data_IF_606744154032
#
_entry.id   IF_606744154032
#
_cell.length_a   1.000
_cell.length_b   1.000
_cell.length_c   1.000
_cell.angle_alpha   90.00
_cell.angle_beta   90.00
_cell.angle_gamma   90.00
#
_symmetry.space_group_name_H-M   'P 1'
#
loop_
_entity.id
_entity.type
_entity.pdbx_description
1 polymer ?
#
# COMPACT_ATOMS: atom_id res chain seq x y z
N UNK A 1 3.56 27.35 24.64
CA UNK A 1 2.32 26.45 23.76
C UNK A 1 2.72 26.61 22.73
N UNK A 2 3.21 25.73 21.84
CA UNK A 2 2.96 25.84 20.71
C UNK A 2 1.74 25.28 20.22
N UNK A 3 0.85 26.10 19.98
CA UNK A 3 -0.50 25.77 18.92
C UNK A 3 0.20 25.26 17.65
N UNK A 4 -0.10 23.79 17.42
CA UNK A 4 -0.27 23.05 16.44
C UNK A 4 -1.23 24.27 14.81
N UNK A 5 -0.31 24.59 14.05
CA UNK A 5 -0.89 24.71 12.74
C UNK A 5 -1.84 23.77 12.42
N UNK A 6 -3.22 24.04 12.59
CA UNK A 6 -3.84 22.99 11.73
C UNK A 6 -3.80 22.37 10.25
N UNK A 7 -3.41 23.84 9.20
CA UNK A 7 -3.66 24.05 7.85
C UNK A 7 -1.99 23.59 7.74
N UNK A 8 -1.38 23.68 8.56
CA UNK A 8 0.26 22.88 8.42
C UNK A 8 0.30 21.67 7.58
N UNK A 9 1.16 21.25 6.56
CA UNK A 9 0.76 20.03 5.77
C UNK A 9 1.32 18.62 6.73
N UNK A 10 2.26 19.18 7.39
CA UNK A 10 2.78 17.81 8.83
C UNK A 10 1.41 17.85 9.53
N UNK A 11 0.76 18.89 9.92
CA UNK A 11 -0.42 18.73 10.78
C UNK A 11 -1.09 17.58 10.25
N UNK A 12 -2.02 17.93 8.82
CA UNK A 12 -2.62 17.25 8.28
C UNK A 12 -2.58 15.65 7.53
N UNK A 13 -1.15 15.59 7.36
CA UNK A 13 -0.84 14.17 7.15
C UNK A 13 -0.86 13.83 8.37
N UNK A 14 -0.55 14.03 9.69
CA UNK A 14 -0.24 13.49 10.94
C UNK A 14 -1.83 13.10 11.32
N UNK A 15 -2.87 13.89 10.79
CA UNK A 15 -3.89 13.73 10.76
C UNK A 15 -4.57 12.56 10.22
N UNK A 16 -4.80 12.10 8.75
CA UNK A 16 -4.90 11.05 8.14
C UNK A 16 -4.34 9.86 8.69
N UNK A 17 -3.41 10.12 8.82
CA UNK A 17 -2.72 8.81 9.36
C UNK A 17 -3.16 8.49 10.82
N UNK A 18 -3.44 9.77 11.67
CA UNK A 18 -4.36 8.94 13.05
C UNK A 18 -5.71 8.46 12.41
N UNK A 19 -6.37 8.90 11.36
CA UNK A 19 -7.40 8.43 11.10
C UNK A 19 -7.84 7.01 10.45
N UNK A 20 -6.51 6.91 9.76
CA UNK A 20 -6.29 5.52 8.88
C UNK A 20 -6.45 4.16 10.01
N UNK A 21 -5.07 4.59 11.19
CA UNK A 21 -4.98 3.91 12.39
C UNK A 21 -7.01 3.67 13.32
N UNK A 22 -7.21 4.58 13.33
CA UNK A 22 -8.56 4.49 13.66
C UNK A 22 -9.71 4.00 12.77
N UNK A 23 -9.57 3.47 11.62
CA UNK A 23 -10.33 2.86 10.46
C UNK A 23 -11.59 3.76 9.94
N UNK A 24 -10.94 5.12 10.21
CA UNK A 24 -11.84 6.27 9.51
C UNK A 24 -11.48 7.05 8.34
N UNK A 25 -11.41 5.79 7.41
CA UNK A 25 -11.13 5.78 5.90
C UNK A 25 -11.80 7.11 5.08
N UNK A 26 -12.79 7.62 5.14
CA UNK A 26 -13.57 8.74 4.55
C UNK A 26 -12.85 9.97 5.22
N UNK A 27 -12.19 10.19 5.96
CA UNK A 27 -11.49 11.49 6.51
C UNK A 27 -10.17 11.16 6.19
N UNK A 28 -9.35 10.19 6.16
CA UNK A 28 -8.27 9.71 6.03
C UNK A 28 -8.01 10.37 4.07
N UNK A 29 -9.06 10.02 3.60
CA UNK A 29 -9.07 10.38 2.05
C UNK A 29 -9.40 11.94 1.51
N UNK A 30 -10.56 12.30 2.44
CA UNK A 30 -10.50 13.68 2.35
C UNK A 30 -9.24 14.22 2.43
N UNK A 31 -8.35 14.24 3.70
CA UNK A 31 -7.40 14.73 4.16
C UNK A 31 -6.16 14.98 3.21
N UNK A 32 -5.53 13.16 2.61
CA UNK A 32 -4.65 12.59 1.83
C UNK A 32 -5.01 13.53 0.53
N UNK A 33 -6.44 13.34 -0.16
CA UNK A 33 -6.81 14.29 -1.45
C UNK A 33 -6.41 15.20 -1.52
N UNK A 34 -6.75 16.28 -0.43
CA UNK A 34 -6.87 17.53 0.24
C UNK A 34 -4.70 18.18 -0.24
N UNK A 35 -4.10 17.25 0.73
CA UNK A 35 -2.68 17.35 0.41
C UNK A 35 -2.07 17.33 -0.95
N UNK A 36 -2.83 16.42 -1.59
CA UNK A 36 -2.38 15.95 -3.11
C UNK A 36 -2.64 16.77 -4.12
N UNK A 37 -3.23 17.61 -3.68
CA UNK A 37 -3.97 19.00 -4.65
C UNK A 37 -2.98 19.70 -4.47
N UNK A 38 -3.06 20.30 -3.05
CA UNK A 38 -2.46 21.56 -2.62
C UNK A 38 -0.92 21.20 -2.93
N UNK A 39 -0.36 20.13 -2.52
CA UNK A 39 1.32 20.50 -2.85
C UNK A 39 1.61 19.50 -4.07
N UNK A 40 0.62 18.68 -4.71
CA UNK A 40 1.15 17.82 -5.80
C UNK A 40 0.93 16.31 -5.21
N UNK A 41 1.52 15.48 -6.06
CA UNK A 41 0.55 13.73 -5.58
C UNK A 41 2.69 12.81 -5.08
N UNK A 42 2.65 12.08 -4.45
CA UNK A 42 3.67 11.31 -3.94
C UNK A 42 2.85 9.89 -3.94
N UNK A 43 4.05 9.33 -4.27
CA UNK A 43 4.62 7.94 -3.93
C UNK A 43 3.36 7.57 -2.52
N UNK A 44 4.02 8.39 -1.69
CA UNK A 44 3.80 7.99 -0.25
C UNK A 44 2.25 8.12 0.43
N UNK A 45 2.19 9.38 -0.39
CA UNK A 45 0.62 10.01 -0.46
C UNK A 45 -0.30 8.69 -1.27
N UNK A 46 0.06 8.50 -2.62
CA UNK A 46 -0.82 7.62 -3.09
C UNK A 46 -1.03 6.50 -2.25
N UNK A 47 0.15 6.01 -1.75
CA UNK A 47 -0.42 4.43 -1.17
C UNK A 47 -1.14 4.80 -0.18
N UNK A 48 -0.79 5.84 0.88
CA UNK A 48 -1.95 6.02 2.03
C UNK A 48 -3.09 6.32 1.76
N UNK A 49 -3.37 6.86 0.75
CA UNK A 49 -5.13 7.09 0.21
C UNK A 49 -5.35 5.71 -0.34
N UNK A 50 -4.34 4.85 -1.10
CA UNK A 50 -4.91 3.85 -1.53
C UNK A 50 -5.77 2.67 -0.27
N UNK A 51 -4.40 2.93 0.69
CA UNK A 51 -4.97 2.02 2.41
C UNK A 51 -5.92 2.57 2.66
N UNK A 52 -6.30 3.92 2.85
CA UNK A 52 -7.58 4.25 3.25
C UNK A 52 -9.06 3.72 2.33
N UNK A 53 -8.74 3.38 1.03
CA UNK A 53 -9.76 2.84 -0.05
C UNK A 53 -9.62 1.32 0.26
N UNK A 54 -8.89 0.49 0.32
CA UNK A 54 -9.03 -0.59 1.03
C UNK A 54 -9.73 -0.93 1.94
N UNK A 55 -9.55 0.02 3.45
CA UNK A 55 -10.07 -0.24 4.97
C UNK A 55 -11.46 -0.32 4.18
N UNK A 56 -11.58 0.85 3.48
CA UNK A 56 -13.34 1.40 3.39
C UNK A 56 -13.99 0.23 2.03
N UNK A 57 -13.21 -0.37 1.37
CA UNK A 57 -13.85 -1.47 0.23
C UNK A 57 -13.87 -1.62 -0.85
N UNK A 58 -13.11 0.06 -1.22
CA UNK A 58 -13.24 0.36 -2.30
C UNK A 58 -11.30 -0.03 -3.37
N UNK A 59 -11.58 -1.02 -3.83
CA UNK A 59 -10.50 -1.91 -4.24
C UNK A 59 -10.20 -1.35 -5.45
N UNK A 60 -11.02 -1.17 -6.60
CA UNK A 60 -11.02 -0.40 -7.60
C UNK A 60 -10.54 1.20 -7.36
N UNK A 61 -10.66 2.24 -6.64
CA UNK A 61 -10.04 3.54 -6.47
C UNK A 61 -8.74 3.39 -5.93
N UNK A 62 -8.45 2.40 -5.31
CA UNK A 62 -7.43 1.80 -4.62
C UNK A 62 -6.33 1.39 -5.43
N UNK A 63 -6.84 0.92 -6.82
CA UNK A 63 -6.16 0.05 -7.95
C UNK A 63 -5.56 1.55 -8.87
N UNK A 64 -6.49 2.14 -9.20
CA UNK A 64 -6.30 3.55 -9.53
C UNK A 64 -5.12 4.21 -8.87
N UNK A 65 -5.07 4.54 -7.86
CA UNK A 65 -3.83 5.59 -7.18
C UNK A 65 -2.95 4.47 -7.17
N UNK A 66 -2.93 3.31 -7.15
CA UNK A 66 -1.54 2.54 -6.59
C UNK A 66 -0.90 2.50 -8.23
N UNK A 67 -1.97 2.39 -9.08
CA UNK A 67 -1.15 2.51 -10.63
C UNK A 67 -0.86 3.78 -10.92
N UNK A 68 -1.36 4.69 -10.66
CA UNK A 68 -0.67 6.32 -10.41
C UNK A 68 0.90 6.32 -10.03
N UNK A 69 0.79 6.17 -8.49
CA UNK A 69 2.28 5.52 -8.12
C UNK A 69 3.42 5.13 -8.63
N UNK A 70 3.12 3.83 -9.27
CA UNK A 70 4.07 2.64 -10.44
C UNK A 70 4.32 3.70 -11.86
N UNK A 71 3.67 4.80 -12.26
CA UNK A 71 3.33 5.66 -13.14
C UNK A 71 4.72 6.53 -12.62
N UNK A 72 4.10 7.10 -11.47
CA UNK A 72 5.05 8.15 -11.03
C UNK A 72 6.43 7.79 -10.48
N UNK A 73 6.65 6.19 -10.10
CA UNK A 73 8.32 5.86 -10.01
C UNK A 73 8.93 5.74 -10.95
N UNK A 74 7.93 5.28 -12.22
CA UNK A 74 8.88 5.23 -13.51
C UNK A 74 9.50 6.41 -13.98
N UNK A 75 8.98 8.14 -13.52
CA UNK A 75 9.66 8.96 -13.84
C UNK A 75 10.48 9.52 -12.91
N UNK A 76 10.64 9.13 -11.99
CA UNK A 76 11.93 8.75 -10.94
C UNK A 76 13.66 8.78 -11.34
N UNK A 77 14.21 9.53 -11.07
CA UNK A 77 15.86 9.49 -11.52
C UNK A 77 16.28 8.32 -10.56
N UNK A 78 15.71 7.65 -9.16
CA UNK A 78 15.79 6.55 -8.35
C UNK A 78 14.56 5.71 -8.08
N UNK A 79 14.49 4.56 -8.11
CA UNK A 79 14.15 4.19 -7.07
C UNK A 79 13.01 4.71 -5.92
N UNK A 80 11.92 4.55 -5.59
CA UNK A 80 11.46 5.23 -4.18
C UNK A 80 10.92 4.12 -3.19
N UNK A 81 11.73 4.53 -2.00
CA UNK A 81 11.57 4.10 -0.65
C UNK A 81 10.59 3.42 -0.39
N UNK A 82 9.58 4.23 -0.71
CA UNK A 82 7.83 3.71 -0.76
C UNK A 82 7.59 2.50 -1.91
N UNK A 83 7.79 2.40 -2.79
CA UNK A 83 7.53 1.62 -4.05
C UNK A 83 7.40 -0.02 -3.69
N UNK A 84 7.86 -0.33 -2.53
CA UNK A 84 7.63 -2.10 -2.01
C UNK A 84 5.92 -1.88 -1.32
N UNK A 85 5.93 -0.82 -0.54
CA UNK A 85 4.39 -0.28 0.08
C UNK A 85 3.30 -0.60 -1.13
N UNK A 86 3.39 -0.08 -2.39
CA UNK A 86 2.62 0.00 -3.42
C UNK A 86 2.56 -1.81 -4.01
N UNK A 87 3.37 -2.64 -4.13
CA UNK A 87 2.97 -3.50 -4.27
C UNK A 87 3.00 -4.45 -2.86
N UNK A 88 2.39 -4.09 -2.06
CA UNK A 88 1.83 -4.96 -0.93
C UNK A 88 0.33 -4.64 -1.07
N UNK A 89 -0.04 -3.44 -1.00
CA UNK A 89 -1.52 -2.63 -1.62
C UNK A 89 -1.58 -2.94 -2.47
N UNK A 90 -1.11 -3.31 -3.33
CA UNK A 90 -1.66 -3.90 -4.53
C UNK A 90 -2.00 -5.44 -4.74
N UNK A 91 -1.17 -5.88 -3.83
CA UNK A 91 -1.39 -8.12 -3.38
C UNK A 91 -2.83 -7.66 -2.56
N UNK A 92 -2.59 -6.90 -1.69
CA UNK A 92 -4.04 -7.04 -0.95
C UNK A 92 -5.17 -6.55 -1.72
N UNK A 93 -5.40 -5.72 -2.63
CA UNK A 93 -6.63 -5.91 -3.49
C UNK A 93 -6.75 -6.68 -4.59
N UNK A 94 -5.42 -7.13 -4.86
CA UNK A 94 -5.78 -8.74 -5.60
C UNK A 94 -6.25 -9.89 -4.90
N UNK A 95 -5.34 -10.34 -4.05
CA UNK A 95 -5.54 -11.08 -3.27
C UNK A 95 -7.15 -11.67 -3.33
N UNK A 96 -7.82 -11.02 -3.16
CA UNK A 96 -9.42 -11.14 -3.01
C UNK A 96 -10.40 -11.17 -4.55
N UNK A 97 -9.72 -10.06 -5.21
CA UNK A 97 -10.29 -10.33 -6.77
C UNK A 97 -9.50 -11.07 -7.69
N UNK A 98 -8.60 -11.24 -8.04
CA UNK A 98 -7.92 -11.75 -8.88
C UNK A 98 -6.56 -12.60 -8.66
N UNK A 99 -7.04 -13.80 -7.79
CA UNK A 99 -5.90 -15.08 -7.09
C UNK A 99 -4.63 -14.78 -8.32
N UNK A 100 -4.56 -14.40 -9.86
CA UNK A 100 -3.92 -14.97 -10.67
C UNK A 100 -2.73 -14.16 -11.01
N UNK A 101 -2.88 -12.52 -10.87
CA UNK A 101 -2.65 -11.18 -10.84
C UNK A 101 -1.94 -11.15 -9.68
N UNK A 102 -2.55 -11.15 -8.57
CA UNK A 102 -1.85 -11.66 -7.47
C UNK A 102 -0.60 -12.19 -7.28
N UNK A 103 -0.45 -13.77 -7.74
CA UNK A 103 0.70 -14.45 -7.84
C UNK A 103 1.84 -13.85 -8.53
N UNK A 104 0.93 -13.46 -9.57
CA UNK A 104 2.12 -12.74 -10.77
C UNK A 104 3.56 -11.59 -10.23
N UNK A 105 1.91 -10.76 -9.37
CA UNK A 105 2.57 -9.92 -8.98
C UNK A 105 3.40 -10.27 -7.26
N UNK A 106 3.21 -10.90 -6.91
CA UNK A 106 4.34 -11.67 -5.58
C UNK A 106 5.48 -11.92 -6.27
N UNK A 107 5.36 -12.69 -7.21
CA UNK A 107 6.53 -13.05 -8.28
C UNK A 107 7.57 -12.11 -8.31
N UNK A 108 7.04 -10.84 -9.27
CA UNK A 108 7.49 -10.05 -9.59
C UNK A 108 8.26 -8.96 -8.43
N UNK A 109 7.64 -9.20 -6.71
CA UNK A 109 8.12 -8.12 -6.03
C UNK A 109 9.28 -9.52 -5.62
N UNK A 110 9.13 -10.41 -5.30
CA UNK A 110 9.74 -10.98 -4.71
C UNK A 110 11.41 -11.16 -5.40
N UNK A 111 11.19 -11.04 -6.78
CA UNK A 111 12.42 -11.18 -8.22
C UNK A 111 13.23 -9.51 -7.66
N UNK A 112 12.42 -8.57 -7.26
CA UNK A 112 12.64 -7.29 -7.38
C UNK A 112 13.52 -6.47 -5.97
N UNK A 113 12.70 -7.45 -4.61
CA UNK A 113 12.73 -7.36 -3.57
C UNK A 113 13.41 -8.36 -2.59
N UNK A 114 13.91 -9.27 -3.10
CA UNK A 114 14.40 -10.49 -2.11
C UNK A 114 14.44 -10.39 -0.87
N UNK A 115 14.85 -9.64 -0.15
CA UNK A 115 15.16 -8.90 1.03
C UNK A 115 14.33 -8.69 1.90
N UNK A 116 13.24 -7.81 1.21
CA UNK A 116 12.06 -7.44 2.15
C UNK A 116 11.74 -8.55 2.89
N UNK A 117 11.30 -7.92 4.30
CA UNK A 117 10.46 -8.75 5.20
C UNK A 117 8.85 -9.15 4.77
N UNK A 118 7.91 -8.45 3.96
CA UNK A 118 7.16 -8.72 3.67
C UNK A 118 7.29 -10.24 2.64
N UNK A 119 8.72 -10.41 1.60
CA UNK A 119 8.56 -11.04 0.98
C UNK A 119 9.45 -12.71 1.48
N UNK A 120 10.18 -12.75 2.83
CA UNK A 120 10.73 -13.22 3.46
C UNK A 120 8.77 -14.10 3.89
N UNK A 121 8.93 -13.41 4.71
CA UNK A 121 7.19 -13.88 5.68
C UNK A 121 6.38 -15.22 4.39
N UNK A 122 6.30 -14.20 3.56
CA UNK A 122 5.46 -15.41 2.15
C UNK A 122 5.99 -16.50 2.01
N UNK A 123 7.51 -16.43 1.95
CA UNK A 123 8.18 -17.75 1.36
C UNK A 123 7.91 -18.67 2.66
N UNK A 124 8.42 -17.63 4.00
CA UNK A 124 7.87 -18.75 5.38
C UNK A 124 6.44 -19.43 5.32
N UNK A 125 5.22 -18.69 4.84
CA UNK A 125 4.47 -19.83 5.15
C UNK A 125 3.89 -20.11 3.97
N UNK A 126 4.66 -20.36 2.90
CA UNK A 126 4.75 -21.06 1.60
C UNK A 126 5.29 -22.41 1.99
N UNK A 127 6.65 -22.16 3.12
CA UNK A 127 6.61 -23.66 2.90
C UNK A 127 6.50 -24.02 4.08
N UNK A 128 5.97 -23.54 5.57
CA UNK A 128 4.60 -24.12 6.39
C UNK A 128 3.49 -25.00 6.05
N UNK A 129 3.02 -24.26 4.88
CA UNK A 129 2.30 -24.31 4.45
C UNK A 129 2.06 -26.33 3.69
N UNK A 130 3.56 -25.77 2.82
CA UNK A 130 3.45 -27.34 1.89
C UNK A 130 3.95 -28.60 3.00
N UNK A 131 5.12 -28.09 4.09
CA UNK A 131 5.16 -29.02 5.24
C UNK A 131 4.04 -29.64 6.04
N UNK A 132 2.77 -28.69 6.28
CA UNK A 132 1.56 -29.03 6.73
C UNK A 132 0.96 -29.74 5.77
N UNK A 133 0.60 -29.77 4.54
CA UNK A 133 0.12 -30.23 3.45
C UNK A 133 1.17 -31.55 3.18
N UNK A 134 2.05 -31.78 3.19
CA UNK A 134 2.84 -33.10 3.29
C UNK A 134 1.87 -33.90 4.09
N UNK A 135 1.59 -33.95 5.12
CA UNK A 135 1.68 -34.44 6.91
C UNK A 135 -0.28 -34.89 6.80
N UNK A 136 -0.82 -33.92 5.47
CA UNK A 136 -2.16 -34.75 5.21
C UNK A 136 -2.51 -35.22 3.76
N UNK A 137 -1.08 -35.38 3.05
CA UNK A 137 -1.46 -35.91 1.68
C UNK A 137 -1.98 -37.38 2.18
N UNK A 138 -2.94 -38.41 1.38
CA UNK A 138 -2.39 -39.33 1.63
C UNK A 138 -1.97 -40.27 0.21
#
# INVERSE_FOLDING_TARGET
MVTADEDAPLTQLASAQVSLANAQSKEAIYSLTTLSEQYGPSIALLNSTAAARIISGDHSGAMSNLSDALSLSGELAAPSPSLPDTYINMLSCLASTDAVKAQALLGKFSTEYPTHPYVKQMAMLDGAFDRVGAKFAV
#
